data_IF_633547995586
#
_entry.id   IF_633547995586
#
_cell.length_a   1.000
_cell.length_b   1.000
_cell.length_c   1.000
_cell.angle_alpha   90.00
_cell.angle_beta   90.00
_cell.angle_gamma   90.00
#
_symmetry.space_group_name_H-M   'P 1'
#
loop_
_entity.id
_entity.type
_entity.pdbx_description
1 polymer ?
#
# COMPACT_ATOMS: atom_id res chain seq x y z
N UNK A 1 -17.47 8.80 -0.88
CA UNK A 1 -16.18 8.88 -0.07
C UNK A 1 -15.71 10.21 -0.91
N UNK A 2 -15.92 11.45 -0.38
CA UNK A 2 -15.40 12.78 -0.82
C UNK A 2 -13.72 12.75 -0.58
N UNK A 3 -13.32 13.03 -1.73
CA UNK A 3 -11.70 12.94 -2.13
C UNK A 3 -11.34 14.30 -1.32
N UNK A 4 -11.17 14.17 -0.02
CA UNK A 4 -10.62 15.36 0.33
C UNK A 4 -9.39 15.79 -0.85
N UNK A 5 -9.95 16.91 -1.18
CA UNK A 5 -8.98 17.56 -2.79
C UNK A 5 -7.18 17.47 -1.70
N UNK A 6 -6.47 16.95 -3.08
CA UNK A 6 -5.28 16.91 -2.08
C UNK A 6 -4.13 18.19 -1.87
N UNK A 7 -5.14 19.58 -2.38
CA UNK A 7 -4.22 20.85 -2.27
C UNK A 7 -4.53 21.29 -0.73
N UNK A 8 -5.00 20.50 0.27
CA UNK A 8 -4.99 20.86 1.62
C UNK A 8 -3.72 20.61 2.13
N UNK A 9 -2.89 19.68 1.33
CA UNK A 9 -1.45 19.07 1.98
C UNK A 9 -0.33 19.73 2.03
N UNK A 10 0.05 20.72 2.19
CA UNK A 10 1.34 21.83 1.77
C UNK A 10 2.21 21.22 2.68
N UNK A 11 3.34 20.86 1.99
CA UNK A 11 4.35 20.53 2.74
C UNK A 11 5.02 21.34 3.71
N UNK A 12 5.72 21.11 4.69
CA UNK A 12 6.20 22.45 5.33
C UNK A 12 7.43 23.01 4.78
N UNK A 13 7.35 24.74 4.83
CA UNK A 13 8.27 25.51 3.94
C UNK A 13 9.75 25.13 4.30
N UNK A 14 10.25 24.26 5.09
CA UNK A 14 11.42 24.25 5.78
C UNK A 14 11.71 22.55 4.93
N UNK A 15 10.89 21.50 4.94
CA UNK A 15 11.03 20.56 4.41
C UNK A 15 10.88 20.47 2.52
N UNK A 16 10.42 21.18 2.21
CA UNK A 16 10.51 21.81 0.91
C UNK A 16 12.14 22.19 0.75
N UNK A 17 12.27 23.30 1.25
CA UNK A 17 13.67 23.78 0.94
C UNK A 17 14.75 22.36 0.96
N UNK A 18 14.86 21.59 2.09
CA UNK A 18 15.86 20.46 2.48
C UNK A 18 15.52 19.50 1.40
N UNK A 19 14.30 19.17 1.01
CA UNK A 19 14.51 18.54 -0.40
C UNK A 19 15.04 18.94 -1.39
N UNK A 20 14.83 20.16 -1.75
CA UNK A 20 15.91 20.83 -3.13
C UNK A 20 17.30 20.70 -2.71
N UNK A 21 17.73 20.82 -1.70
CA UNK A 21 19.32 20.52 -1.24
C UNK A 21 19.83 19.28 -1.10
N UNK A 22 19.08 18.10 -1.02
CA UNK A 22 19.05 17.10 -0.68
C UNK A 22 19.56 16.27 -2.27
N UNK A 23 18.03 16.77 -3.00
CA UNK A 23 17.95 16.52 -4.63
C UNK A 23 19.28 17.44 -5.43
N UNK A 24 19.40 18.52 -4.82
CA UNK A 24 20.68 18.90 -5.27
C UNK A 24 22.54 18.65 -5.37
N UNK A 25 22.52 17.87 -4.08
CA UNK A 25 23.72 17.25 -3.43
C UNK A 25 23.62 16.57 -3.91
N UNK A 26 22.58 15.35 -4.26
CA UNK A 26 22.45 14.14 -4.88
C UNK A 26 22.58 14.00 -6.65
N UNK A 27 22.48 15.22 -7.20
CA UNK A 27 22.77 15.29 -8.28
C UNK A 27 24.08 15.40 -8.71
N UNK A 28 24.70 16.16 -7.86
CA UNK A 28 26.11 16.75 -8.02
C UNK A 28 27.33 15.89 -7.32
N UNK A 29 26.42 15.19 -6.48
CA UNK A 29 27.61 14.05 -6.16
C UNK A 29 28.38 12.88 -6.72
N UNK A 30 27.85 12.58 -7.32
CA UNK A 30 28.15 11.31 -8.85
C UNK A 30 28.62 12.09 -9.28
N UNK A 31 28.47 13.52 -10.37
CA UNK A 31 29.41 13.85 -11.50
C UNK A 31 30.58 14.89 -11.18
N UNK A 32 31.00 14.72 -9.69
CA UNK A 32 32.02 14.80 -9.37
C UNK A 32 33.13 13.60 -9.10
N UNK A 33 32.34 11.80 -8.24
CA UNK A 33 32.99 11.15 -8.39
C UNK A 33 33.31 10.43 -9.75
N UNK A 34 32.24 10.70 -10.41
CA UNK A 34 32.68 9.59 -11.49
C UNK A 34 33.38 10.06 -12.88
N UNK A 35 33.47 11.48 -12.98
CA UNK A 35 33.98 12.46 -13.41
C UNK A 35 35.56 11.85 -13.54
N UNK A 36 36.41 12.26 -12.05
CA UNK A 36 37.41 12.46 -11.90
C UNK A 36 37.73 13.65 -11.67
N UNK A 37 37.17 14.89 -12.21
CA UNK A 37 37.33 15.86 -12.44
C UNK A 37 38.19 16.67 -11.39
N UNK A 38 39.33 17.23 -11.49
CA UNK A 38 40.86 17.66 -10.72
C UNK A 38 39.86 18.96 -10.81
N UNK A 39 39.75 19.68 -9.73
CA UNK A 39 39.90 20.99 -9.81
C UNK A 39 41.20 21.63 -9.11
N UNK A 40 41.52 22.38 -9.64
CA UNK A 40 42.67 23.00 -9.34
C UNK A 40 42.54 24.70 -8.56
N UNK A 41 41.51 25.30 -9.29
CA UNK A 41 41.35 26.38 -8.49
C UNK A 41 39.43 26.77 -8.22
N UNK A 42 39.20 27.30 -7.24
CA UNK A 42 37.85 27.76 -6.97
C UNK A 42 37.79 29.28 -6.83
N UNK A 43 36.93 29.93 -7.87
CA UNK A 43 36.95 31.20 -7.49
C UNK A 43 35.63 31.38 -6.66
N UNK A 44 35.33 31.99 -5.05
CA UNK A 44 34.41 32.14 -4.55
C UNK A 44 34.61 33.70 -4.52
N UNK A 45 33.56 34.44 -4.76
CA UNK A 45 33.21 36.23 -4.98
C UNK A 45 34.44 36.84 -4.89
N UNK A 46 35.00 36.53 -5.89
CA UNK A 46 36.44 36.84 -6.56
C UNK A 46 37.69 36.83 -6.03
N UNK A 47 37.93 35.96 -4.80
CA UNK A 47 38.92 35.17 -4.22
C UNK A 47 39.04 34.00 -4.85
N UNK A 48 40.61 33.72 -5.41
CA UNK A 48 40.82 32.38 -6.28
C UNK A 48 41.45 31.58 -5.00
N UNK A 49 40.73 30.79 -4.20
CA UNK A 49 41.76 29.91 -3.73
C UNK A 49 42.27 28.65 -4.36
N UNK A 50 43.37 28.53 -4.34
CA UNK A 50 44.32 27.41 -4.46
C UNK A 50 43.99 25.99 -3.90
N UNK A 51 43.64 25.06 -4.28
CA UNK A 51 43.46 23.67 -3.56
C UNK A 51 45.23 22.76 -3.53
N UNK A 52 45.03 22.64 -2.02
CA UNK A 52 46.36 21.89 -1.42
C UNK A 52 46.13 20.95 -1.99
N UNK A 53 44.96 19.66 -1.87
CA UNK A 53 44.80 18.69 -2.63
C UNK A 53 43.39 18.49 -2.68
N UNK A 54 43.40 18.01 -4.06
CA UNK A 54 41.87 17.48 -4.77
C UNK A 54 40.86 16.67 -3.85
N UNK A 55 41.77 15.57 -3.23
CA UNK A 55 41.03 14.94 -2.30
C UNK A 55 40.20 15.57 -1.38
N UNK A 56 40.55 16.85 -0.84
CA UNK A 56 39.60 17.49 0.23
C UNK A 56 38.40 18.15 -0.42
N UNK A 57 37.79 18.65 -1.45
CA UNK A 57 36.77 18.65 -1.94
C UNK A 57 36.34 17.13 -2.30
N UNK A 58 36.26 16.59 -2.58
CA UNK A 58 35.50 15.22 -2.13
C UNK A 58 34.71 14.65 -0.82
N UNK A 59 35.92 14.97 -0.07
CA UNK A 59 35.22 14.81 1.63
C UNK A 59 34.57 16.23 1.85
N UNK A 60 34.66 17.27 1.20
CA UNK A 60 33.77 18.61 1.37
C UNK A 60 32.22 18.30 0.85
N UNK A 61 32.32 18.03 -0.45
CA UNK A 61 30.75 17.59 -1.14
C UNK A 61 30.15 16.26 -0.51
N UNK A 62 30.90 15.42 -0.37
CA UNK A 62 30.16 14.28 0.75
C UNK A 62 29.68 15.04 2.07
N UNK A 63 30.60 15.57 2.83
CA UNK A 63 30.41 16.28 4.14
C UNK A 63 28.62 17.05 4.09
N UNK A 64 28.62 17.97 3.05
CA UNK A 64 27.69 18.84 2.71
C UNK A 64 26.58 17.60 2.53
N UNK A 65 26.87 16.95 1.10
CA UNK A 65 25.40 15.57 1.68
C UNK A 65 25.33 14.84 2.49
N UNK A 66 26.21 14.79 3.28
CA UNK A 66 25.67 13.79 4.35
C UNK A 66 24.81 14.97 5.50
N UNK A 67 25.25 16.01 5.32
CA UNK A 67 24.44 17.49 6.06
C UNK A 67 23.33 17.34 5.28
N UNK A 68 22.77 17.34 4.12
CA UNK A 68 21.38 17.28 4.01
C UNK A 68 20.59 16.66 3.94
N UNK A 69 21.16 15.08 3.96
CA UNK A 69 20.85 13.76 4.16
C UNK A 69 20.03 13.82 5.60
N UNK A 70 20.98 14.19 6.26
CA UNK A 70 20.99 14.29 7.93
C UNK A 70 19.94 15.16 8.03
N UNK A 71 19.99 16.41 7.69
CA UNK A 71 18.75 17.61 7.86
C UNK A 71 17.27 17.02 7.15
N UNK A 72 17.48 16.40 6.12
CA UNK A 72 15.96 16.20 5.55
C UNK A 72 15.41 15.13 6.42
N UNK A 73 16.53 14.32 6.92
CA UNK A 73 15.88 13.19 7.84
C UNK A 73 15.02 13.63 9.05
N UNK A 74 15.44 14.50 9.80
CA UNK A 74 15.24 15.37 10.68
C UNK A 74 13.87 16.10 10.02
N UNK A 75 13.49 16.47 9.25
CA UNK A 75 12.28 17.37 9.29
C UNK A 75 11.35 16.25 8.45
N UNK A 76 11.60 15.24 8.05
CA UNK A 76 11.04 13.92 7.80
C UNK A 76 10.20 13.83 8.46
N UNK A 77 10.93 13.14 9.91
CA UNK A 77 10.64 12.56 11.15
C UNK A 77 9.69 13.48 11.76
N UNK A 78 9.80 15.02 11.74
CA UNK A 78 9.16 16.11 12.70
C UNK A 78 7.49 16.13 11.53
N UNK A 79 7.36 15.47 9.96
CA UNK A 79 6.27 15.89 9.36
C UNK A 79 5.08 14.82 10.27
N UNK A 80 4.11 15.56 10.66
CA UNK A 80 2.95 14.84 11.14
C UNK A 80 2.17 13.98 10.11
N UNK A 81 2.02 14.58 8.66
CA UNK A 81 2.03 14.21 7.88
C UNK A 81 2.16 12.35 7.34
N UNK A 82 3.15 11.98 7.88
CA UNK A 82 3.69 10.89 7.83
C UNK A 82 2.63 9.91 8.52
N UNK A 83 2.20 10.22 9.40
CA UNK A 83 1.40 9.38 9.48
C UNK A 83 -0.13 8.57 9.04
N UNK A 84 -0.70 9.66 8.55
CA UNK A 84 -1.78 9.81 7.44
C UNK A 84 -1.17 9.19 6.32
N UNK A 85 -0.19 9.22 5.82
CA UNK A 85 0.36 8.89 4.61
C UNK A 85 0.17 7.28 4.55
N UNK A 86 0.85 7.27 5.98
CA UNK A 86 1.33 5.44 6.02
C UNK A 86 0.12 5.18 6.02
N UNK A 87 -1.00 5.68 6.98
CA UNK A 87 -2.35 4.35 7.48
C UNK A 87 -3.27 4.69 5.83
N UNK A 88 -3.04 5.63 5.38
CA UNK A 88 -3.43 6.04 3.48
C UNK A 88 -3.08 4.82 2.47
N UNK A 89 -1.52 4.47 2.38
CA UNK A 89 -1.01 3.43 1.81
C UNK A 89 -1.50 2.49 2.40
N UNK A 90 -1.81 1.89 3.31
CA UNK A 90 -2.15 0.77 4.39
C UNK A 90 -3.58 0.30 3.83
N UNK A 91 -4.37 1.41 4.21
CA UNK A 91 -5.87 1.25 3.19
C UNK A 91 -5.99 1.10 2.17
N UNK A 92 -5.43 1.44 1.47
CA UNK A 92 -4.92 1.21 -0.36
C UNK A 92 -4.68 -0.28 -0.62
N UNK A 93 -3.36 -0.45 0.55
CA UNK A 93 -2.88 -1.86 0.14
C UNK A 93 -4.46 -3.20 0.74
N UNK A 94 -4.95 -2.66 1.88
CA UNK A 94 -5.73 -2.95 2.01
C UNK A 94 -7.12 -3.24 1.44
N UNK A 95 -7.37 -2.77 0.45
CA UNK A 95 -8.18 -2.42 -0.28
C UNK A 95 -7.95 -3.75 -1.87
N UNK A 96 -6.88 -3.41 -2.26
CA UNK A 96 -6.87 -4.56 -3.03
C UNK A 96 -6.73 -5.78 -2.42
N UNK A 97 -5.58 -6.12 -1.44
CA UNK A 97 -5.94 -7.53 -0.91
C UNK A 97 -7.61 -7.45 -0.75
N UNK A 98 -8.31 -6.82 -0.11
CA UNK A 98 -9.52 -7.17 0.11
C UNK A 98 -10.48 -8.02 -1.50
N UNK A 99 -10.24 -6.79 -2.62
CA UNK A 99 -10.50 -6.95 -3.88
C UNK A 99 -10.49 -8.22 -4.00
N UNK A 100 -8.74 -8.94 -4.14
CA UNK A 100 -8.17 -10.22 -4.49
C UNK A 100 -9.14 -10.68 -3.99
N UNK A 101 -9.36 -11.02 -2.52
CA UNK A 101 -10.54 -12.18 -1.91
C UNK A 101 -11.60 -12.13 -2.88
N UNK A 102 -12.33 -10.46 -2.20
CA UNK A 102 -13.69 -11.18 -3.51
C UNK A 102 -13.65 -11.37 -4.59
N UNK A 103 -12.68 -11.22 -5.54
CA UNK A 103 -12.69 -12.04 -6.61
C UNK A 103 -12.48 -13.79 -6.39
N UNK A 104 -11.44 -14.22 -5.58
CA UNK A 104 -11.36 -15.39 -4.94
C UNK A 104 -12.90 -16.11 -4.17
N UNK A 105 -13.58 -15.38 -3.29
CA UNK A 105 -14.87 -16.12 -3.01
C UNK A 105 -15.96 -15.73 -4.16
N UNK A 106 -15.97 -15.00 -5.28
CA UNK A 106 -16.84 -14.62 -6.15
C UNK A 106 -16.55 -16.02 -7.29
N UNK A 107 -15.15 -16.40 -7.22
CA UNK A 107 -15.03 -17.40 -8.11
C UNK A 107 -15.58 -18.74 -7.87
N UNK A 108 -15.66 -19.16 -6.26
CA UNK A 108 -16.49 -20.67 -5.81
C UNK A 108 -17.83 -19.77 -5.53
N UNK A 109 -18.62 -19.24 -6.11
CA UNK A 109 -19.66 -19.21 -6.64
C UNK A 109 -20.26 -19.73 -8.42
N UNK A 110 -19.10 -19.61 -8.97
CA UNK A 110 -18.92 -20.43 -10.25
C UNK A 110 -20.33 -19.41 -11.63
N UNK A 111 -21.31 -19.72 -11.48
CA UNK A 111 -22.12 -19.75 -12.71
C UNK A 111 -23.53 -18.45 -11.66
N UNK A 112 -23.44 -18.93 -10.46
CA UNK A 112 -24.17 -18.41 -9.12
C UNK A 112 -23.59 -16.78 -9.24
N UNK A 113 -22.71 -16.43 -9.58
CA UNK A 113 -21.80 -15.12 -9.43
C UNK A 113 -22.40 -14.25 -10.37
N UNK A 114 -23.67 -13.73 -9.34
CA UNK A 114 -24.72 -12.55 -9.63
C UNK A 114 -23.97 -11.30 -8.99
N UNK A 115 -23.80 -10.07 -10.03
CA UNK A 115 -24.30 -8.79 -8.96
C UNK A 115 -25.21 -8.79 -7.95
N UNK A 116 -26.28 -9.57 -7.69
CA UNK A 116 -27.20 -9.58 -6.75
C UNK A 116 -26.81 -10.48 -5.28
N UNK A 117 -25.85 -11.06 -5.73
CA UNK A 117 -24.85 -11.74 -4.77
C UNK A 117 -24.21 -11.08 -3.87
N UNK A 118 -24.24 -10.40 -2.51
CA UNK A 118 -23.10 -9.80 -1.53
C UNK A 118 -22.56 -10.98 -0.41
N UNK A 119 -21.33 -10.69 -1.17
CA UNK A 119 -20.54 -11.36 -0.07
C UNK A 119 -19.87 -10.99 1.07
N UNK A 120 -19.93 -11.66 2.29
CA UNK A 120 -19.15 -10.89 3.48
C UNK A 120 -18.32 -11.88 4.38
N UNK A 121 -16.86 -11.16 3.82
CA UNK A 121 -15.80 -12.17 4.83
C UNK A 121 -15.76 -12.19 6.53
N UNK A 122 -15.46 -13.05 6.84
CA UNK A 122 -15.63 -13.30 7.91
C UNK A 122 -14.26 -13.57 8.84
N UNK A 123 -13.25 -12.23 8.03
CA UNK A 123 -11.96 -12.05 8.65
C UNK A 123 -12.05 -10.89 9.03
N UNK A 124 -11.79 -10.81 10.51
CA UNK A 124 -11.52 -9.52 11.84
C UNK A 124 -10.97 -8.87 10.95
N UNK A 125 -9.69 -8.44 9.99
CA UNK A 125 -8.54 -8.01 9.61
C UNK A 125 -9.15 -7.06 8.40
N UNK A 126 -10.23 -7.90 8.34
CA UNK A 126 -10.83 -7.07 6.82
C UNK A 126 -12.25 -5.96 7.55
N UNK A 127 -12.38 -6.30 8.07
CA UNK A 127 -13.77 -5.77 8.64
C UNK A 127 -13.54 -3.62 8.98
N UNK A 128 -14.72 -3.14 7.94
CA UNK A 128 -14.27 -1.79 7.65
C UNK A 128 -15.65 -0.95 8.43
N UNK A 129 -16.74 -1.44 8.92
CA UNK A 129 -17.97 -1.45 9.35
C UNK A 129 -19.22 -2.22 10.46
N UNK A 130 -19.50 -3.24 10.03
CA UNK A 130 -20.29 -3.83 9.91
C UNK A 130 -20.32 -5.38 10.20
N UNK A 131 -20.79 -5.43 11.25
CA UNK A 131 -21.50 -6.59 11.83
C UNK A 131 -22.51 -7.57 11.74
N UNK A 132 -22.85 -8.62 10.87
CA UNK A 132 -24.55 -8.58 11.13
C UNK A 132 -24.40 -9.47 12.03
N UNK A 133 -25.64 -8.90 12.90
CA UNK A 133 -25.88 -9.71 14.57
C UNK A 133 -25.77 -11.29 14.10
N UNK A 134 -25.27 -11.80 15.02
CA UNK A 134 -25.56 -13.49 14.89
C UNK A 134 -24.74 -14.35 14.45
N UNK A 135 -23.87 -13.43 13.14
CA UNK A 135 -22.51 -14.07 12.39
C UNK A 135 -21.44 -13.52 12.82
N UNK A 136 -20.57 -14.57 13.98
CA UNK A 136 -19.21 -15.19 14.41
C UNK A 136 -18.30 -14.86 13.60
N UNK A 137 -17.35 -13.81 13.98
CA UNK A 137 -16.06 -13.98 13.13
C UNK A 137 -15.30 -14.76 13.42
N UNK A 138 -14.69 -15.47 12.26
CA UNK A 138 -13.74 -16.59 12.05
C UNK A 138 -12.60 -16.13 11.55
N UNK A 139 -11.11 -16.31 12.51
CA UNK A 139 -10.16 -15.96 12.07
C UNK A 139 -9.44 -17.07 10.78
N UNK A 140 -8.84 -16.60 9.70
CA UNK A 140 -8.47 -17.43 8.60
C UNK A 140 -7.41 -18.20 9.16
N UNK A 141 -7.86 -19.94 8.75
CA UNK A 141 -7.30 -20.80 9.05
C UNK A 141 -5.87 -21.44 8.19
N UNK A 142 -4.60 -21.39 8.88
CA UNK A 142 -3.55 -22.22 8.44
C UNK A 142 -3.72 -23.18 7.75
N UNK A 143 -3.67 -23.46 6.43
CA UNK A 143 -3.56 -25.04 6.02
C UNK A 143 -2.42 -25.75 5.27
N UNK A 144 -1.21 -24.73 4.99
CA UNK A 144 -0.11 -25.05 5.13
C UNK A 144 0.71 -23.79 5.32
N UNK A 145 2.50 -24.08 5.16
CA UNK A 145 3.08 -23.04 5.47
C UNK A 145 2.88 -21.77 4.40
N UNK A 146 2.51 -21.91 3.23
CA UNK A 146 2.75 -21.25 2.45
C UNK A 146 0.68 -20.75 1.62
N UNK A 147 -0.45 -21.64 2.83
CA UNK A 147 -1.62 -21.56 2.04
C UNK A 147 -2.57 -21.03 3.58
N UNK A 148 -3.16 -20.23 3.13
CA UNK A 148 -4.52 -20.42 3.91
C UNK A 148 -5.63 -19.98 3.58
N UNK A 149 -6.77 -20.45 4.22
CA UNK A 149 -7.95 -20.62 3.89
C UNK A 149 -9.32 -19.33 4.65
N UNK A 150 -9.32 -18.87 4.03
CA UNK A 150 -10.87 -17.83 4.66
C UNK A 150 -11.91 -18.31 4.35
N UNK A 151 -12.73 -18.05 5.01
CA UNK A 151 -13.84 -18.07 5.20
C UNK A 151 -15.08 -16.80 4.79
N UNK A 152 -16.01 -16.61 3.69
CA UNK A 152 -16.79 -15.56 3.81
C UNK A 152 -18.40 -16.14 3.74
N UNK A 153 -19.36 -15.51 4.00
CA UNK A 153 -21.20 -15.65 3.75
C UNK A 153 -21.38 -15.14 1.85
N UNK A 154 -21.83 -16.27 1.47
CA UNK A 154 -23.20 -15.26 0.15
C UNK A 154 -23.94 -15.21 0.50
N UNK A 155 -25.10 -13.96 0.46
CA UNK A 155 -26.13 -13.88 0.77
C UNK A 155 -26.83 -12.83 -0.37
N UNK A 156 -27.69 -12.83 -0.20
CA UNK A 156 -28.87 -11.30 -0.91
C UNK A 156 -28.98 -10.23 0.05
N UNK A 157 -28.98 -8.87 -0.29
CA UNK A 157 -28.68 -7.69 0.75
C UNK A 157 -30.44 -7.59 0.91
N UNK A 158 -31.11 -7.41 -0.27
CA UNK A 158 -32.60 -6.77 -0.43
C UNK A 158 -32.92 -6.02 -2.19
N UNK A 159 -33.76 -6.15 -2.40
CA UNK A 159 -35.28 -7.01 -2.57
C UNK A 159 -36.27 -6.51 -3.50
N UNK A 160 -35.87 -6.44 -4.26
CA UNK A 160 -36.55 -5.63 -5.71
C UNK A 160 -36.82 -7.16 -6.79
N UNK A 161 -36.28 -7.80 -6.91
CA UNK A 161 -36.39 -9.18 -7.98
C UNK A 161 -36.43 -10.80 -6.62
N UNK A 162 -37.22 -10.99 -6.44
CA UNK A 162 -37.93 -12.36 -6.22
C UNK A 162 -37.22 -13.07 -6.99
N UNK A 163 -37.68 -13.36 -8.05
CA UNK A 163 -37.00 -14.40 -9.14
C UNK A 163 -35.59 -14.18 -9.01
N UNK A 164 -34.79 -13.49 -9.14
CA UNK A 164 -33.14 -13.46 -8.35
C UNK A 164 -33.15 -14.56 -7.43
N UNK A 165 -33.57 -13.91 -6.36
CA UNK A 165 -33.54 -14.33 -4.72
C UNK A 165 -34.22 -16.01 -4.81
N UNK A 166 -35.05 -16.32 -5.41
CA UNK A 166 -35.50 -17.62 -5.64
C UNK A 166 -34.54 -18.77 -6.28
N UNK A 167 -33.80 -18.06 -7.55
CA UNK A 167 -33.09 -18.90 -8.41
C UNK A 167 -31.79 -19.04 -7.74
N UNK A 168 -31.27 -17.96 -7.01
CA UNK A 168 -29.56 -18.04 -6.23
C UNK A 168 -30.20 -19.45 -5.00
N UNK A 169 -30.97 -19.06 -4.15
CA UNK A 169 -31.53 -19.94 -3.29
C UNK A 169 -31.54 -21.68 -3.70
N UNK A 170 -32.73 -21.74 -5.20
CA UNK A 170 -32.69 -22.75 -5.57
C UNK A 170 -31.69 -23.37 -6.10
N UNK A 171 -30.26 -22.77 -7.05
CA UNK A 171 -29.08 -22.75 -7.18
C UNK A 171 -28.37 -23.23 -5.79
N UNK A 172 -27.97 -22.88 -4.76
CA UNK A 172 -27.21 -23.11 -3.63
C UNK A 172 -27.72 -24.25 -3.07
N UNK A 173 -29.13 -24.80 -3.71
CA UNK A 173 -29.09 -26.19 -2.76
C UNK A 173 -29.26 -27.43 -3.84
N UNK A 174 -28.47 -26.74 -5.15
CA UNK A 174 -27.79 -28.38 -5.93
C UNK A 174 -26.87 -28.80 -5.81
N UNK A 175 -26.26 -30.07 -5.99
CA UNK A 175 -25.19 -30.86 -5.97
C UNK A 175 -24.05 -30.39 -5.46
N UNK A 176 -23.56 -29.20 -6.39
CA UNK A 176 -22.15 -28.54 -6.81
C UNK A 176 -21.97 -27.80 -4.77
N UNK A 177 -23.09 -27.39 -4.35
CA UNK A 177 -23.19 -26.78 -2.96
C UNK A 177 -23.74 -26.92 -1.81
N UNK A 178 -23.68 -28.60 -1.67
CA UNK A 178 -24.15 -29.13 -0.65
C UNK A 178 -23.43 -29.19 0.31
N UNK A 179 -22.24 -28.78 0.29
CA UNK A 179 -21.13 -28.73 1.34
C UNK A 179 -21.19 -27.20 1.87
N UNK A 180 -22.02 -26.50 1.51
CA UNK A 180 -22.03 -24.94 2.09
C UNK A 180 -22.94 -25.00 3.38
N UNK A 181 -22.30 -24.80 4.32
CA UNK A 181 -23.15 -24.38 5.55
C UNK A 181 -24.01 -23.39 5.32
N UNK A 182 -25.35 -23.75 5.75
CA UNK A 182 -26.30 -23.01 5.37
C UNK A 182 -26.62 -22.37 7.31
N UNK A 183 -26.74 -20.49 6.95
CA UNK A 183 -26.82 -20.27 8.27
C UNK A 183 -28.22 -19.76 8.32
N UNK A 184 -28.79 -19.87 9.60
CA UNK A 184 -30.25 -19.04 9.50
C UNK A 184 -30.29 -18.23 10.52
N UNK A 185 -29.28 -16.90 10.93
CA UNK A 185 -29.31 -16.01 11.52
C UNK A 185 -30.63 -15.74 12.37
N UNK A 186 -30.55 -16.48 13.61
CA UNK A 186 -31.52 -15.73 14.50
C UNK A 186 -32.19 -14.12 14.99
N UNK A 187 -32.02 -13.49 13.74
CA UNK A 187 -32.61 -12.40 14.27
C UNK A 187 -33.53 -12.01 15.49
N UNK A 188 -33.46 -11.61 16.46
CA UNK A 188 -34.26 -11.46 17.50
C UNK A 188 -35.60 -11.06 17.50
N UNK A 189 -36.60 -11.96 17.37
CA UNK A 189 -38.12 -12.32 17.14
C UNK A 189 -38.81 -11.15 16.14
N UNK A 190 -38.10 -10.74 15.28
CA UNK A 190 -38.85 -10.65 13.68
C UNK A 190 -38.88 -12.08 12.72
N UNK A 191 -40.03 -12.58 12.68
CA UNK A 191 -41.09 -13.57 11.86
C UNK A 191 -40.37 -13.55 10.57
N UNK A 192 -39.89 -12.67 10.33
CA UNK A 192 -40.08 -12.15 8.52
C UNK A 192 -37.95 -13.00 8.37
N UNK A 193 -38.46 -14.36 7.84
CA UNK A 193 -37.38 -14.96 7.57
C UNK A 193 -36.62 -14.49 5.76
N UNK A 194 -35.78 -13.57 5.82
CA UNK A 194 -35.58 -13.22 4.34
C UNK A 194 -34.39 -13.56 3.94
N UNK A 195 -33.00 -13.41 5.18
CA UNK A 195 -31.47 -13.58 4.87
C UNK A 195 -30.89 -14.91 5.09
N UNK A 196 -31.12 -16.11 3.68
CA UNK A 196 -30.29 -16.58 4.20
C UNK A 196 -28.94 -16.76 3.90
N UNK A 197 -27.77 -16.89 4.93
CA UNK A 197 -26.29 -17.26 4.59
C UNK A 197 -25.63 -18.88 4.00
N UNK A 198 -25.18 -18.61 3.37
CA UNK A 198 -24.20 -19.58 2.66
C UNK A 198 -22.77 -19.27 3.16
N UNK A 199 -22.25 -20.18 3.99
CA UNK A 199 -20.74 -20.37 4.16
C UNK A 199 -20.42 -21.02 2.86
N UNK A 200 -19.10 -20.41 2.75
CA UNK A 200 -18.03 -20.97 2.28
C UNK A 200 -16.73 -20.73 2.64
N UNK A 201 -15.30 -21.56 1.75
CA UNK A 201 -14.63 -20.76 2.14
C UNK A 201 -13.90 -20.98 0.74
N UNK A 202 -12.55 -19.83 0.80
CA UNK A 202 -11.30 -19.99 0.32
C UNK A 202 -10.06 -19.95 0.15
N UNK A 203 -9.06 -20.55 -0.48
CA UNK A 203 -8.05 -20.64 -0.43
C UNK A 203 -7.17 -19.66 -1.03
N UNK A 204 -5.60 -18.88 -0.27
CA UNK A 204 -5.19 -18.29 -0.93
C UNK A 204 -3.62 -18.82 -0.52
N UNK A 205 -2.48 -18.21 -1.75
CA UNK A 205 -0.94 -18.40 -1.71
C UNK A 205 -0.54 -16.96 -0.93
N UNK A 206 -0.14 -16.98 0.12
CA UNK A 206 0.56 -15.67 0.97
C UNK A 206 1.72 -15.19 -0.40
N UNK A 207 2.39 -16.24 -0.85
CA UNK A 207 3.34 -14.93 -1.81
C UNK A 207 2.86 -14.59 -2.94
N UNK A 208 1.88 -14.78 -3.97
CA UNK A 208 0.52 -14.03 -4.33
C UNK A 208 -0.40 -12.64 -4.00
N UNK A 209 0.11 -13.21 -2.47
CA UNK A 209 -1.04 -11.88 -1.59
C UNK A 209 0.58 -10.59 -1.24
N UNK A 210 1.41 -11.56 -0.83
CA UNK A 210 3.02 -10.37 -0.98
C UNK A 210 2.85 -9.53 -1.78
N UNK A 211 2.96 -10.05 -2.98
CA UNK A 211 2.80 -9.38 -4.82
C UNK A 211 1.49 -8.42 -5.23
N UNK A 212 0.55 -8.81 -4.58
CA UNK A 212 -0.49 -8.08 -4.42
C UNK A 212 -0.78 -6.44 -3.71
N UNK A 213 0.10 -6.96 -2.30
CA UNK A 213 0.50 -5.82 -1.37
C UNK A 213 1.56 -5.17 -2.07
N UNK A 214 2.43 -5.68 -2.14
CA UNK A 214 3.51 -4.66 -3.11
C UNK A 214 3.53 -3.93 -3.76
N UNK A 215 2.60 -4.18 -4.79
CA UNK A 215 1.98 -3.81 -6.11
C UNK A 215 0.88 -2.30 -6.19
N UNK A 216 0.06 -2.89 -4.56
CA UNK A 216 -1.05 -2.19 -4.55
C UNK A 216 -0.18 -0.57 -3.81
N UNK A 217 1.09 -1.13 -2.81
CA UNK A 217 1.65 0.05 -1.99
C UNK A 217 2.41 0.77 -3.62
N UNK A 218 3.24 -0.18 -4.76
CA UNK A 218 3.88 0.63 -5.92
C UNK A 218 2.72 1.52 -6.47
N UNK A 219 1.31 1.02 -6.98
CA UNK A 219 0.46 1.81 -7.40
C UNK A 219 0.05 2.72 -6.36
N UNK A 220 0.16 3.04 -5.35
CA UNK A 220 -0.07 4.17 -4.54
C UNK A 220 0.70 5.33 -4.75
N UNK A 221 2.03 4.50 -4.24
CA UNK A 221 3.35 5.43 -4.63
C UNK A 221 3.72 6.18 -5.79
N UNK A 222 3.29 5.75 -6.54
CA UNK A 222 2.97 6.16 -8.08
C UNK A 222 1.66 7.30 -8.52
N UNK A 223 0.54 6.95 -7.53
CA UNK A 223 -0.18 7.40 -8.08
C UNK A 223 -0.78 9.12 -6.88
N UNK A 224 -0.02 9.02 -6.00
CA UNK A 224 0.13 9.57 -4.87
C UNK A 224 1.43 11.00 -4.94
N UNK A 225 1.35 11.91 -4.88
CA UNK A 225 2.57 12.79 -4.53
C UNK A 225 2.87 12.57 -3.28
N UNK A 226 2.54 11.65 -2.29
CA UNK A 226 3.48 11.48 -1.23
C UNK A 226 4.97 10.62 -1.22
N UNK A 227 4.87 9.66 -2.48
CA UNK A 227 6.00 8.74 -2.28
C UNK A 227 6.99 9.80 -3.08
N UNK A 228 6.69 10.52 -4.55
CA UNK A 228 7.82 11.84 -5.38
C UNK A 228 8.22 12.97 -4.23
N UNK A 229 6.91 13.74 -2.87
CA UNK A 229 7.68 14.38 -2.04
C UNK A 229 8.25 14.00 -0.99
N UNK A 230 8.30 12.84 -0.85
CA UNK A 230 8.68 12.35 0.90
C UNK A 230 9.73 11.42 0.80
N UNK A 231 9.63 10.06 -0.33
CA UNK A 231 10.10 9.01 -0.56
C UNK A 231 11.63 9.09 -1.53
N UNK A 232 11.14 9.63 -2.27
CA UNK A 232 11.61 9.80 -4.04
C UNK A 232 12.90 9.93 -3.61
N UNK A 233 13.18 11.68 -2.34
CA UNK A 233 14.68 12.28 -2.34
C UNK A 233 15.79 10.82 -1.60
N UNK A 234 15.00 10.43 -0.81
CA UNK A 234 16.24 9.57 -0.04
C UNK A 234 16.38 8.07 -1.51
N UNK A 235 15.55 7.75 -2.45
CA UNK A 235 15.97 7.01 -3.27
C UNK A 235 17.02 7.84 -4.22
N UNK A 236 16.80 8.66 -4.85
CA UNK A 236 18.19 9.97 -5.28
C UNK A 236 19.31 9.64 -4.60
N UNK A 237 19.44 9.93 -3.11
CA UNK A 237 20.45 10.14 -2.32
C UNK A 237 20.61 8.54 -2.51
N UNK A 238 20.35 7.66 -2.15
CA UNK A 238 20.52 6.30 -2.13
C UNK A 238 21.04 6.38 -3.37
N UNK A 239 21.11 6.01 -4.26
CA UNK A 239 21.36 5.91 -5.90
C UNK A 239 22.64 6.62 -5.96
N UNK A 240 22.31 8.37 -5.73
CA UNK A 240 23.79 9.07 -5.63
C UNK A 240 25.12 8.49 -5.00
N UNK A 241 24.75 8.17 -3.40
CA UNK A 241 25.95 7.24 -3.10
C UNK A 241 26.43 5.73 -3.36
N UNK A 242 25.53 5.14 -4.03
CA UNK A 242 25.85 3.86 -5.04
C UNK A 242 26.74 4.05 -6.34
N UNK A 243 26.25 4.88 -6.99
CA UNK A 243 27.21 5.39 -8.06
C UNK A 243 28.15 6.06 -7.51
N UNK A 244 28.19 6.71 -6.79
CA UNK A 244 29.66 7.11 -6.06
C UNK A 244 30.89 6.59 -5.57
N UNK A 245 30.23 5.51 -4.68
CA UNK A 245 30.82 4.44 -4.26
C UNK A 245 31.39 3.82 -5.31
N UNK A 246 30.90 2.96 -6.38
CA UNK A 246 31.31 2.55 -7.51
C UNK A 246 32.31 3.60 -8.02
N UNK A 247 32.11 4.74 -8.64
CA UNK A 247 33.44 5.51 -9.24
C UNK A 247 34.48 5.71 -8.28
N UNK A 248 34.47 5.65 -7.23
CA UNK A 248 35.76 5.69 -6.11
C UNK A 248 36.53 4.38 -6.18
N UNK A 249 35.77 3.47 -6.47
CA UNK A 249 36.37 2.05 -6.40
C UNK A 249 36.86 1.18 -8.19
N UNK A 250 36.08 2.27 -9.27
CA UNK A 250 37.03 2.26 -10.83
C UNK A 250 37.94 3.03 -10.93
#
# INVERSE_FOLDING_TARGET
MNELKPRNREMSTGLLRQRRNLLASSAVMPMFFVSQATVEKINVLGTVINIGSPSSINYMIGTVFVYFLLRYWQYYREENHLRDSKRSATEHMYAYEESHRYALARAQLGENNSSAVSIYMLDPNIRRSFSYGGIKDKPNERVSLFKTRGYFYAYTENSSDQKLRKKFHTHMQSDPYLSWERLHPHLDGTTDVENQFYKNHYEFVHAKFYFTRVFGWLKYAFSTSYFTDYHMPFLVAFVAVVTSAVGVFI
#
